data_IF_102266501485
#
_entry.id   IF_102266501485
#
_cell.length_a   1.000
_cell.length_b   1.000
_cell.length_c   1.000
_cell.angle_alpha   90.00
_cell.angle_beta   90.00
_cell.angle_gamma   90.00
#
_symmetry.space_group_name_H-M   'P 1'
#
loop_
_entity.id
_entity.type
_entity.pdbx_description
1 polymer ?
#
# COMPACT_ATOMS: atom_id res chain seq x y z
N UNK A 1 4.41 24.85 -3.87
CA UNK A 1 3.97 23.62 -4.20
C UNK A 1 3.26 22.36 -3.51
N UNK A 2 1.88 21.98 -3.26
CA UNK A 2 1.35 21.49 -2.54
C UNK A 2 2.28 19.94 -2.47
N UNK A 3 2.21 19.13 -1.24
CA UNK A 3 2.58 17.85 -0.69
C UNK A 3 1.75 16.99 -1.66
N UNK A 4 1.01 16.87 -1.90
CA UNK A 4 -0.11 15.85 -2.39
C UNK A 4 0.33 15.52 -4.08
N UNK A 5 0.90 16.35 -5.06
CA UNK A 5 1.07 16.64 -5.72
C UNK A 5 2.81 15.95 -6.44
N UNK A 6 3.78 15.64 -5.66
CA UNK A 6 5.21 15.36 -5.37
C UNK A 6 4.33 13.66 -5.47
N UNK A 7 5.91 12.63 -6.43
CA UNK A 7 6.07 11.62 -6.64
C UNK A 7 6.89 10.99 -5.21
N UNK A 8 7.15 9.99 -4.60
CA UNK A 8 7.53 9.63 -3.07
C UNK A 8 9.26 9.95 -2.95
N UNK A 9 9.92 10.18 -4.61
CA UNK A 9 11.06 9.81 -4.27
C UNK A 9 11.05 11.63 -4.30
N UNK A 10 9.99 12.26 -5.15
CA UNK A 10 10.21 14.06 -4.82
C UNK A 10 10.18 14.43 -3.18
N UNK A 11 9.05 13.44 -2.93
CA UNK A 11 8.60 14.00 -1.18
C UNK A 11 9.96 13.44 -0.08
N UNK A 12 10.24 12.59 -0.83
CA UNK A 12 11.68 11.93 -0.15
C UNK A 12 13.09 12.98 -0.50
N UNK A 13 12.68 13.69 -1.67
CA UNK A 13 13.95 14.35 -1.51
C UNK A 13 14.16 15.66 -1.09
N UNK A 14 12.64 16.59 -0.73
CA UNK A 14 12.36 17.49 -0.36
C UNK A 14 12.24 17.45 1.28
N UNK A 15 12.45 16.46 1.82
CA UNK A 15 12.09 15.97 3.43
C UNK A 15 13.78 15.75 3.31
N UNK A 16 14.51 15.17 2.31
CA UNK A 16 16.13 14.74 2.89
C UNK A 16 16.22 16.41 2.57
N UNK A 17 16.66 17.30 2.13
CA UNK A 17 16.51 18.76 2.28
C UNK A 17 16.77 19.58 3.40
N UNK A 18 15.24 19.67 3.86
CA UNK A 18 15.49 20.11 4.94
C UNK A 18 16.45 19.65 6.15
N UNK A 19 15.83 17.76 6.31
CA UNK A 19 16.24 17.46 6.81
C UNK A 19 18.23 17.34 6.99
N UNK A 20 18.92 17.56 5.75
CA UNK A 20 20.40 18.19 5.67
C UNK A 20 20.92 19.43 6.78
N UNK A 21 20.19 20.36 6.58
CA UNK A 21 20.43 21.72 7.29
C UNK A 21 20.25 21.17 8.77
N UNK A 22 19.43 20.18 9.25
CA UNK A 22 19.40 19.67 11.01
C UNK A 22 20.43 19.48 11.49
N UNK A 23 20.83 18.80 12.34
CA UNK A 23 21.48 18.44 13.45
C UNK A 23 22.29 17.36 13.20
N UNK A 24 23.30 16.18 13.69
CA UNK A 24 23.44 14.72 12.84
C UNK A 24 22.66 13.78 13.46
N UNK A 25 22.18 14.20 14.46
CA UNK A 25 21.20 13.17 15.39
C UNK A 25 19.75 13.18 14.71
N UNK A 26 19.47 14.59 14.60
CA UNK A 26 18.16 14.43 13.49
C UNK A 26 18.23 13.84 12.08
N UNK A 27 19.40 13.55 11.19
CA UNK A 27 19.72 13.05 9.82
C UNK A 27 20.17 11.94 10.28
N UNK A 28 20.90 11.20 11.46
CA UNK A 28 20.68 9.67 11.81
C UNK A 28 19.20 9.49 11.96
N UNK A 29 18.28 10.02 12.62
CA UNK A 29 17.09 9.37 13.13
C UNK A 29 16.32 9.34 11.58
N UNK A 30 16.43 10.38 10.39
CA UNK A 30 15.54 9.88 9.31
C UNK A 30 16.32 9.09 8.80
N UNK A 31 17.59 8.84 8.70
CA UNK A 31 17.91 7.77 7.86
C UNK A 31 17.41 6.43 8.10
N UNK A 32 17.84 5.81 9.72
CA UNK A 32 16.99 4.63 9.77
C UNK A 32 15.75 4.79 9.70
N UNK A 33 14.93 6.25 10.00
CA UNK A 33 13.68 6.00 9.26
C UNK A 33 13.19 5.72 8.02
N UNK A 34 14.13 6.05 7.04
CA UNK A 34 14.44 5.46 5.65
C UNK A 34 14.36 3.57 5.74
N UNK A 35 15.69 3.65 6.10
CA UNK A 35 15.51 2.51 6.18
C UNK A 35 15.11 1.14 6.66
N UNK A 36 13.96 1.98 8.02
CA UNK A 36 12.77 1.32 8.72
C UNK A 36 11.51 0.99 7.39
N UNK A 37 11.36 1.88 6.27
CA UNK A 37 10.05 2.67 5.55
C UNK A 37 10.77 1.09 4.79
N UNK A 38 11.69 1.33 4.16
CA UNK A 38 12.24 0.17 3.09
C UNK A 38 12.19 -1.05 3.58
N UNK A 39 12.46 -1.27 4.75
CA UNK A 39 12.03 -2.92 5.45
C UNK A 39 10.78 -3.09 5.43
N UNK A 40 10.02 -2.61 5.61
CA UNK A 40 8.57 -2.60 6.13
C UNK A 40 7.77 -2.45 5.01
N UNK A 41 8.02 -1.87 3.93
CA UNK A 41 7.66 -2.12 2.19
C UNK A 41 8.11 -3.35 2.04
N UNK A 42 8.99 -4.29 1.82
CA UNK A 42 9.81 -5.36 1.73
C UNK A 42 8.88 -6.62 1.87
N UNK A 43 8.81 -6.28 3.25
CA UNK A 43 7.86 -7.40 4.04
C UNK A 43 6.39 -7.25 3.75
N UNK A 44 6.09 -6.34 2.83
CA UNK A 44 4.77 -6.21 2.48
C UNK A 44 4.62 -6.97 1.67
N UNK A 45 5.76 -6.70 0.83
CA UNK A 45 5.77 -6.80 -0.92
C UNK A 45 5.51 -8.63 -0.80
N UNK A 46 6.54 -8.92 -0.34
CA UNK A 46 6.60 -10.32 0.32
C UNK A 46 4.97 -11.16 0.75
N UNK A 47 4.50 -10.83 1.84
CA UNK A 47 3.22 -10.89 2.18
C UNK A 47 2.65 -11.00 1.16
N UNK A 48 2.12 -9.76 0.46
CA UNK A 48 1.35 -9.38 -0.40
C UNK A 48 1.56 -10.91 -1.99
N UNK A 49 3.09 -11.15 -2.32
CA UNK A 49 3.46 -11.85 -2.74
C UNK A 49 3.19 -13.33 -2.61
N UNK A 50 3.02 -13.96 -1.05
CA UNK A 50 2.89 -15.26 -0.69
C UNK A 50 1.31 -15.38 -0.79
N UNK A 51 0.19 -14.22 -0.26
CA UNK A 51 -0.83 -14.86 -0.05
C UNK A 51 -1.43 -14.67 -1.97
N UNK A 52 -0.55 -13.97 -2.67
CA UNK A 52 -1.61 -14.02 -3.92
C UNK A 52 -1.32 -15.61 -4.71
N UNK A 53 0.28 -16.07 -4.53
CA UNK A 53 0.24 -17.20 -4.85
C UNK A 53 -0.18 -18.04 -4.38
N UNK A 54 -0.94 -17.86 -3.42
CA UNK A 54 -1.95 -18.92 -2.63
C UNK A 54 -3.09 -18.94 -3.34
N UNK A 55 -3.62 -17.76 -4.35
CA UNK A 55 -5.34 -17.90 -4.77
C UNK A 55 -5.36 -18.41 -6.30
N UNK A 56 -6.35 -18.79 -6.39
CA UNK A 56 -6.32 -19.33 -7.84
C UNK A 56 -6.51 -17.95 -8.78
N UNK A 57 -6.80 -18.29 -10.41
CA UNK A 57 -6.60 -16.92 -11.09
C UNK A 57 -7.37 -15.75 -10.85
N UNK A 58 -8.82 -16.41 -10.87
CA UNK A 58 -9.55 -15.45 -11.11
C UNK A 58 -9.61 -14.60 -9.73
N UNK A 59 -9.19 -15.35 -8.46
CA UNK A 59 -9.52 -14.53 -6.78
C UNK A 59 -8.22 -13.78 -7.15
N UNK A 60 -7.20 -14.32 -7.71
CA UNK A 60 -5.83 -13.32 -7.51
C UNK A 60 -6.28 -11.74 -8.45
N UNK A 61 -6.81 -12.27 -9.50
CA UNK A 61 -7.03 -10.87 -10.58
C UNK A 61 -8.25 -9.87 -10.00
N UNK A 62 -9.08 -10.44 -8.91
CA UNK A 62 -9.63 -10.01 -7.62
C UNK A 62 -9.23 -9.05 -7.04
N UNK A 63 -8.04 -9.95 -6.21
CA UNK A 63 -7.20 -9.05 -5.05
C UNK A 63 -6.02 -8.01 -5.86
N UNK A 64 -5.85 -8.75 -7.17
CA UNK A 64 -4.82 -7.50 -7.56
C UNK A 64 -5.27 -5.98 -7.46
N UNK A 65 -6.68 -6.42 -8.63
CA UNK A 65 -7.42 -4.98 -8.25
C UNK A 65 -7.78 -3.87 -6.84
N UNK A 66 -8.36 -4.93 -5.76
CA UNK A 66 -8.12 -4.28 -4.46
C UNK A 66 -6.57 -3.13 -3.98
N UNK A 67 -5.51 -4.32 -4.39
CA UNK A 67 -4.38 -3.74 -3.90
C UNK A 67 -3.84 -2.40 -5.03
N UNK A 68 -4.14 -2.57 -5.97
CA UNK A 68 -4.09 -1.64 -6.77
C UNK A 68 -5.02 0.11 -6.89
N UNK A 69 -6.46 -0.22 -5.95
CA UNK A 69 -7.02 0.86 -5.71
C UNK A 69 -6.85 1.22 -4.20
N UNK A 70 -6.11 0.23 -3.56
CA UNK A 70 -5.83 0.33 -2.12
C UNK A 70 -4.09 1.64 -1.91
N UNK A 71 -3.62 1.29 -3.03
CA UNK A 71 -2.46 1.54 -3.04
C UNK A 71 -2.01 2.85 -4.25
N UNK A 72 -3.46 3.40 -4.43
CA UNK A 72 -3.47 4.62 -5.19
C UNK A 72 -3.58 5.40 -4.37
N UNK A 73 -2.74 6.51 -4.38
CA UNK A 73 -2.34 7.65 -3.80
C UNK A 73 -3.31 8.90 -4.32
N UNK A 74 -4.00 8.56 -5.12
CA UNK A 74 -5.13 9.89 -5.38
C UNK A 74 -5.73 10.11 -4.35
N UNK A 75 -6.43 8.54 -4.28
CA UNK A 75 -7.89 8.34 -3.54
C UNK A 75 -7.51 8.71 -2.32
N UNK A 76 -8.59 9.10 -1.76
CA UNK A 76 -8.79 9.20 0.03
C UNK A 76 -9.19 7.53 0.60
N UNK A 77 -8.96 7.44 1.80
CA UNK A 77 -9.39 6.13 2.55
C UNK A 77 -10.65 5.76 1.82
N UNK A 78 -11.49 6.45 1.97
CA UNK A 78 -12.85 6.72 1.79
C UNK A 78 -13.26 6.51 0.41
N UNK A 79 -12.54 6.54 -0.34
CA UNK A 79 -12.94 6.63 -2.02
C UNK A 79 -12.29 5.13 -2.35
N UNK A 80 -11.23 4.80 -1.91
CA UNK A 80 -10.64 3.42 -1.98
C UNK A 80 -11.21 2.54 -1.79
N UNK A 81 -12.16 2.54 -0.26
CA UNK A 81 -13.36 1.57 0.29
C UNK A 81 -14.03 1.54 -0.04
N UNK A 82 -14.85 2.49 -0.90
CA UNK A 82 -15.80 2.44 -2.09
C UNK A 82 -15.86 1.77 -3.01
N UNK A 83 -14.21 2.10 -3.70
CA UNK A 83 -13.92 1.70 -5.09
C UNK A 83 -13.93 -0.33 -4.30
N UNK A 84 -13.00 -0.61 -3.42
CA UNK A 84 -13.07 -1.95 -3.25
C UNK A 84 -14.19 -2.63 -3.44
N UNK A 85 -15.15 -1.50 -3.04
CA UNK A 85 -16.74 -2.52 -1.91
C UNK A 85 -17.13 -2.64 -3.69
N UNK A 86 -16.93 -2.04 -4.71
CA UNK A 86 -17.36 -1.55 -5.58
C UNK A 86 -16.85 -3.06 -6.34
N UNK A 87 -15.68 -3.23 -6.62
CA UNK A 87 -14.78 -4.45 -6.98
C UNK A 87 -15.41 -5.75 -6.72
N UNK A 88 -15.62 -5.96 -5.18
CA UNK A 88 -16.56 -6.89 -4.41
C UNK A 88 -17.99 -7.35 -4.78
N UNK A 89 -18.79 -6.33 -5.17
CA UNK A 89 -19.63 -6.08 -5.75
C UNK A 89 -20.31 -6.60 -7.43
N UNK A 90 -19.19 -5.98 -8.03
CA UNK A 90 -19.68 -6.15 -9.23
C UNK A 90 -18.86 -7.70 -9.60
N UNK A 91 -18.03 -8.28 -9.39
CA UNK A 91 -16.99 -9.30 -9.78
C UNK A 91 -18.04 -10.68 -9.38
N UNK A 92 -18.60 -11.08 -10.71
CA UNK A 92 -19.88 -11.99 -10.91
C UNK A 92 -19.10 -13.16 -10.44
N UNK A 93 -17.97 -13.76 -10.00
CA UNK A 93 -17.86 -14.77 -9.18
C UNK A 93 -17.47 -14.53 -8.03
N UNK A 94 -18.87 -15.29 -7.25
CA UNK A 94 -18.71 -14.88 -5.64
C UNK A 94 -17.70 -15.88 -4.69
N UNK A 95 -16.96 -16.74 -5.26
CA UNK A 95 -16.19 -17.53 -4.66
C UNK A 95 -14.92 -16.99 -4.54
N UNK A 96 -14.50 -16.40 -5.90
CA UNK A 96 -13.28 -15.58 -6.09
C UNK A 96 -13.13 -14.25 -5.54
N UNK A 97 -14.10 -13.68 -5.21
CA UNK A 97 -14.42 -12.72 -4.62
C UNK A 97 -14.23 -12.59 -2.94
N UNK A 98 -14.76 -13.99 -2.67
CA UNK A 98 -14.69 -14.19 -1.04
C UNK A 98 -13.31 -14.61 -0.99
N UNK A 99 -12.53 -15.39 -1.38
CA UNK A 99 -11.14 -15.68 -1.33
C UNK A 99 -10.47 -14.48 -1.54
N UNK A 100 -10.60 -13.77 -2.30
CA UNK A 100 -9.89 -12.10 -2.51
C UNK A 100 -10.20 -11.48 -1.45
N UNK A 101 -11.22 -11.26 -1.10
CA UNK A 101 -11.25 -10.07 0.11
C UNK A 101 -10.94 -10.57 1.46
N UNK A 102 -10.65 -11.91 1.46
CA UNK A 102 -10.71 -12.69 2.68
C UNK A 102 -9.34 -12.69 2.99
N UNK A 103 -8.62 -12.76 2.14
CA UNK A 103 -6.79 -12.61 1.76
C UNK A 103 -6.38 -10.88 2.11
N UNK A 104 -7.34 -10.21 1.80
CA UNK A 104 -6.93 -8.81 1.67
C UNK A 104 -7.53 -7.72 3.00
N UNK A 105 -8.63 -8.57 3.45
CA UNK A 105 -9.03 -7.96 5.14
C UNK A 105 -7.48 -8.95 5.92
N UNK A 106 -7.36 -9.73 5.61
CA UNK A 106 -6.09 -10.39 6.65
C UNK A 106 -4.87 -9.43 6.84
N UNK A 107 -4.26 -8.94 5.56
CA UNK A 107 -2.95 -8.74 5.37
C UNK A 107 -3.41 -6.76 5.58
N UNK A 108 -4.41 -6.20 4.75
CA UNK A 108 -4.61 -4.55 4.98
C UNK A 108 -5.29 -3.75 5.84
N UNK A 109 -6.50 -4.71 6.68
CA UNK A 109 -7.05 -3.87 7.42
C UNK A 109 -6.96 -4.22 9.13
N UNK A 110 -6.20 -5.27 9.46
CA UNK A 110 -5.68 -5.78 10.18
C UNK A 110 -4.07 -4.65 11.34
N UNK A 111 -4.07 -3.87 10.35
CA UNK A 111 -2.89 -2.66 10.79
C UNK A 111 -3.27 -1.56 11.34
N UNK A 112 -4.38 -1.07 12.44
CA UNK A 112 -5.37 -0.51 12.80
C UNK A 112 -4.71 -0.55 14.56
#
# INVERSE_FOLDING_TARGET
>A
MNNNDLSENEKGFQVGELISGENEEIQADYAQFKDAKAAAKTLLDEQLASVSSKLNPEAKGVFDKMEDVYNNKDLTKAEADEQIQTIQTETVDKEATKDASAAFSSNFFNRS
#
